data_IF_013408438374
#
_entry.id   IF_013408438374
#
_cell.length_a   1.000
_cell.length_b   1.000
_cell.length_c   1.000
_cell.angle_alpha   90.00
_cell.angle_beta   90.00
_cell.angle_gamma   90.00
#
_symmetry.space_group_name_H-M   'P 1'
#
loop_
_entity.id
_entity.type
_entity.pdbx_description
1 polymer ?
#
# COMPACT_ATOMS: atom_id res chain seq x y z
N UNK A 1 1.35 -3.14 -20.45
CA UNK A 1 2.17 -3.11 -19.63
C UNK A 1 1.32 -2.76 -18.29
N UNK A 2 2.09 -3.58 -17.16
CA UNK A 2 0.99 -3.10 -15.91
C UNK A 2 0.93 -1.71 -15.59
N UNK A 3 -0.48 -1.75 -14.99
CA UNK A 3 -0.91 -0.34 -14.72
C UNK A 3 -0.91 0.47 -13.54
N UNK A 4 -0.58 -0.91 -12.25
CA UNK A 4 -0.84 -0.75 -11.17
C UNK A 4 -0.22 -1.68 -10.47
N UNK A 5 1.01 -1.03 -9.65
CA UNK A 5 1.87 -2.53 -8.90
C UNK A 5 2.35 -1.82 -6.92
N UNK A 6 1.64 -2.55 -6.32
CA UNK A 6 1.63 -2.28 -5.31
C UNK A 6 2.26 -2.97 -4.22
N UNK A 7 3.39 -2.73 -3.43
CA UNK A 7 4.31 -2.96 -2.84
C UNK A 7 4.28 -2.67 -1.08
N UNK A 8 4.25 -3.95 -0.45
CA UNK A 8 4.07 -3.75 0.99
C UNK A 8 5.40 -3.70 1.06
N UNK A 9 5.70 -2.11 1.48
CA UNK A 9 7.08 -1.40 2.41
C UNK A 9 7.01 -1.75 3.97
N UNK A 10 6.02 -1.53 4.44
CA UNK A 10 6.11 -1.62 6.04
C UNK A 10 4.36 -1.73 6.56
N UNK A 11 4.44 -2.86 7.31
CA UNK A 11 3.40 -3.00 7.84
C UNK A 11 2.79 -2.54 9.03
N UNK A 12 1.52 -2.61 9.70
CA UNK A 12 1.51 -2.24 11.36
C UNK A 12 1.73 -3.08 12.25
N UNK A 13 2.52 -4.48 11.64
CA UNK A 13 3.18 -5.31 12.97
C UNK A 13 4.21 -5.02 13.09
N UNK A 14 5.10 -3.98 12.05
CA UNK A 14 6.52 -3.92 12.48
C UNK A 14 6.94 -3.03 13.48
N UNK A 15 5.27 -1.91 13.73
CA UNK A 15 5.89 -1.36 14.65
C UNK A 15 6.00 -2.21 15.78
N UNK A 16 5.84 -3.41 15.91
CA UNK A 16 6.23 -4.05 17.25
C UNK A 16 7.77 -4.48 17.62
N UNK A 17 8.73 -4.13 16.18
CA UNK A 17 9.84 -4.47 16.39
C UNK A 17 10.42 -3.85 17.10
N UNK A 18 12.12 -4.27 17.52
CA UNK A 18 12.70 -3.24 18.41
C UNK A 18 12.95 -1.75 17.70
N UNK A 19 12.78 -0.71 18.67
CA UNK A 19 12.90 0.41 18.00
C UNK A 19 13.96 1.07 17.14
N UNK A 20 15.07 0.45 17.58
CA UNK A 20 16.59 0.31 16.34
C UNK A 20 16.09 0.32 15.03
N UNK A 21 15.31 -0.83 14.86
CA UNK A 21 15.15 -1.66 13.62
C UNK A 21 14.11 -0.55 13.16
N UNK A 22 13.07 -0.51 13.61
CA UNK A 22 12.13 0.60 12.99
C UNK A 22 12.46 1.89 12.83
N UNK A 23 13.92 2.59 13.42
CA UNK A 23 14.05 3.90 12.72
C UNK A 23 15.13 3.41 11.56
N UNK A 24 15.89 2.17 11.66
CA UNK A 24 16.66 2.00 10.64
C UNK A 24 15.85 1.88 9.36
N UNK A 25 14.67 1.25 9.41
CA UNK A 25 13.79 1.05 8.05
C UNK A 25 13.23 2.34 7.95
N UNK A 26 12.43 3.09 8.56
CA UNK A 26 12.11 4.60 8.41
C UNK A 26 13.41 5.33 7.60
N UNK A 27 14.62 5.35 8.50
CA UNK A 27 15.21 5.79 7.67
C UNK A 27 15.41 5.60 5.87
N UNK A 28 16.06 4.25 5.95
CA UNK A 28 16.00 3.40 4.40
C UNK A 28 14.99 3.93 3.73
N UNK A 29 13.94 3.65 4.15
CA UNK A 29 12.10 4.03 3.26
C UNK A 29 12.60 5.74 3.16
N UNK A 30 12.37 6.60 3.77
CA UNK A 30 12.67 7.96 3.40
C UNK A 30 13.83 8.90 2.31
N UNK A 31 14.97 7.91 2.69
CA UNK A 31 15.93 7.83 1.77
C UNK A 31 15.92 7.36 0.29
N UNK A 32 15.34 6.71 0.24
CA UNK A 32 14.71 5.75 -0.56
C UNK A 32 13.98 6.49 -1.59
N UNK A 33 12.72 6.98 -0.66
CA UNK A 33 11.77 7.85 -1.72
C UNK A 33 12.43 9.45 -2.08
N UNK A 34 13.13 9.66 -1.41
CA UNK A 34 13.95 10.72 -1.88
C UNK A 34 14.32 10.92 -2.92
N UNK A 35 15.25 9.96 -2.90
CA UNK A 35 15.98 10.14 -3.59
C UNK A 35 15.60 8.78 -5.66
N UNK A 36 14.63 7.86 -4.78
CA UNK A 36 13.92 7.75 -6.17
C UNK A 36 12.68 8.88 -7.09
N UNK A 37 12.37 9.86 -6.17
CA UNK A 37 11.24 10.56 -6.66
C UNK A 37 11.33 11.19 -7.84
N UNK A 38 12.46 11.71 -8.05
CA UNK A 38 12.75 12.71 -9.55
C UNK A 38 13.29 11.40 -10.71
N UNK A 39 13.64 10.32 -10.39
CA UNK A 39 13.55 9.00 -11.04
C UNK A 39 11.98 8.60 -11.11
N UNK A 40 11.49 8.22 -10.42
CA UNK A 40 9.63 8.00 -10.78
C UNK A 40 9.03 9.37 -11.92
N UNK A 41 9.53 10.35 -11.47
CA UNK A 41 8.55 11.38 -12.16
C UNK A 41 9.59 11.42 -14.01
N UNK A 42 10.60 11.21 -14.16
CA UNK A 42 11.47 10.74 -15.27
C UNK A 42 10.70 9.94 -16.28
N UNK A 43 10.44 8.98 -15.53
CA UNK A 43 9.96 7.76 -16.31
C UNK A 43 8.08 7.38 -16.32
N UNK A 44 7.36 8.46 -16.01
CA UNK A 44 6.20 9.36 -16.06
C UNK A 44 5.38 8.09 -14.81
N UNK A 45 6.00 7.78 -13.56
CA UNK A 45 5.51 6.69 -13.08
C UNK A 45 4.53 7.56 -11.78
N UNK A 46 3.54 7.69 -11.32
CA UNK A 46 2.89 8.03 -10.29
C UNK A 46 2.86 7.12 -8.78
N UNK A 47 3.03 8.35 -7.82
CA UNK A 47 3.27 7.34 -6.95
C UNK A 47 2.07 7.90 -5.94
N UNK A 48 1.92 6.48 -4.90
CA UNK A 48 0.44 6.64 -4.06
C UNK A 48 1.20 5.79 -2.72
N UNK A 49 0.07 6.46 -1.77
CA UNK A 49 0.57 5.33 -0.53
C UNK A 49 -0.65 5.62 0.38
N UNK A 50 -0.56 4.02 0.54
CA UNK A 50 -1.57 3.64 1.47
C UNK A 50 -1.09 3.16 3.23
N UNK A 51 -2.72 3.34 3.70
CA UNK A 51 -1.82 3.07 5.05
C UNK A 51 -2.21 4.26 6.51
N UNK A 52 -1.44 3.82 7.13
CA UNK A 52 -1.99 4.76 8.78
C UNK A 52 -0.70 5.74 8.70
N UNK A 53 -0.90 6.88 7.65
CA UNK A 53 0.07 7.98 7.37
C UNK A 53 0.38 8.83 8.96
N UNK A 54 -0.14 8.78 9.94
CA UNK A 54 -0.47 9.38 11.47
C UNK A 54 0.69 8.66 12.23
N UNK A 55 0.90 7.40 11.99
CA UNK A 55 2.18 6.56 12.42
C UNK A 55 3.52 7.09 12.18
N UNK A 56 3.85 7.42 10.70
CA UNK A 56 4.88 7.79 10.42
C UNK A 56 5.44 9.12 11.63
N UNK A 57 6.94 9.04 11.63
CA UNK A 57 7.21 10.25 12.10
C UNK A 57 6.99 11.19 10.46
N UNK A 58 7.19 12.49 11.24
CA UNK A 58 7.24 14.00 10.70
C UNK A 58 8.09 14.23 9.64
N UNK A 59 9.35 13.67 9.71
CA UNK A 59 10.24 13.64 8.36
C UNK A 59 9.62 12.80 7.49
N UNK A 60 9.57 11.88 7.75
CA UNK A 60 9.14 10.70 6.63
C UNK A 60 7.74 11.07 6.22
N UNK A 61 6.77 11.76 6.70
CA UNK A 61 5.52 12.16 6.02
C UNK A 61 6.05 13.30 5.09
N UNK A 62 6.79 14.54 5.69
CA UNK A 62 6.83 15.79 4.31
C UNK A 62 7.67 14.62 3.42
N UNK A 63 8.85 14.11 3.60
CA UNK A 63 9.62 13.48 2.42
C UNK A 63 8.16 12.69 1.72
N UNK A 64 7.74 11.60 2.20
CA UNK A 64 6.17 11.36 1.09
C UNK A 64 5.54 12.09 0.54
N UNK A 65 4.96 13.65 1.03
CA UNK A 65 4.46 14.66 0.73
C UNK A 65 5.12 15.37 -0.69
N UNK A 66 6.63 15.51 -1.01
CA UNK A 66 7.34 16.28 -1.56
C UNK A 66 7.43 15.22 -3.26
N UNK A 67 7.76 13.80 -2.55
CA UNK A 67 7.28 12.51 -3.60
C UNK A 67 6.13 12.77 -4.37
N UNK A 68 5.08 12.69 -3.63
CA UNK A 68 3.66 12.58 -4.13
C UNK A 68 3.28 14.01 -5.12
N UNK A 69 4.13 14.96 -4.87
CA UNK A 69 3.64 16.03 -5.37
C UNK A 69 4.34 15.97 -6.41
N UNK A 70 5.79 16.18 -6.66
CA UNK A 70 6.68 15.40 -7.89
C UNK A 70 6.17 14.56 -9.09
N UNK A 71 5.16 13.94 -8.32
CA UNK A 71 4.54 12.87 -9.02
C UNK A 71 3.33 12.46 -9.30
N UNK A 72 2.34 13.86 -9.30
CA UNK A 72 1.14 13.57 -8.91
C UNK A 72 0.62 14.01 -10.61
N UNK A 73 1.31 14.71 -11.49
CA UNK A 73 0.46 15.07 -12.82
C UNK A 73 0.85 13.83 -13.59
N UNK A 74 1.78 12.58 -13.51
CA UNK A 74 2.10 11.80 -14.37
C UNK A 74 0.92 10.62 -14.64
N UNK A 75 0.82 9.87 -15.49
CA UNK A 75 -0.05 9.22 -15.54
C UNK A 75 0.64 8.06 -16.55
N UNK A 76 1.24 6.98 -16.12
CA UNK A 76 2.21 5.73 -16.23
C UNK A 76 1.30 5.42 -15.61
N UNK A 77 2.69 3.87 -14.87
CA UNK A 77 2.28 3.48 -13.80
C UNK A 77 2.12 4.04 -12.52
N UNK A 78 0.67 3.74 -11.76
CA UNK A 78 0.71 3.82 -10.76
C UNK A 78 1.32 2.93 -9.33
N UNK A 79 2.42 3.78 -9.28
CA UNK A 79 2.78 2.33 -7.51
C UNK A 79 2.61 3.22 -6.64
N UNK A 80 1.68 2.27 -6.08
CA UNK A 80 1.41 2.20 -4.74
C UNK A 80 2.18 1.58 -3.30
N UNK A 81 2.41 2.54 -2.46
CA UNK A 81 3.65 2.09 -1.63
C UNK A 81 2.40 2.22 0.05
N UNK A 82 2.45 0.48 0.38
CA UNK A 82 2.06 -0.02 1.39
C UNK A 82 2.84 0.05 3.00
N UNK A 83 2.65 1.55 3.28
CA UNK A 83 3.27 2.10 4.19
C UNK A 83 2.15 2.03 5.90
N UNK A 84 2.62 1.19 7.08
CA UNK A 84 2.02 1.61 8.36
C UNK A 84 0.78 0.62 7.88
N UNK A 85 0.62 -0.45 7.02
CA UNK A 85 -0.30 -0.67 6.56
C UNK A 85 -0.99 -2.26 7.00
N UNK A 86 -2.22 -2.81 7.20
CA UNK A 86 -2.73 -4.04 7.10
C UNK A 86 -3.99 -4.20 6.73
N UNK A 87 -4.50 -5.13 6.82
CA UNK A 87 -6.20 -5.14 6.40
C UNK A 87 -6.89 -5.57 6.78
N UNK A 88 -6.28 -5.94 8.11
CA UNK A 88 -7.30 -5.75 9.37
C UNK A 88 -7.50 -4.15 10.21
N UNK A 89 -6.37 -3.95 9.45
CA UNK A 89 -6.68 -2.12 10.04
C UNK A 89 -7.34 -0.92 9.27
N UNK A 90 -6.87 -1.54 7.81
CA UNK A 90 -8.00 -0.84 6.95
C UNK A 90 -9.56 -1.12 7.21
N UNK A 91 -9.99 -1.94 7.20
CA UNK A 91 -11.21 -2.69 7.40
C UNK A 91 -11.73 -2.23 8.59
N UNK A 92 -11.00 -2.52 9.78
CA UNK A 92 -11.77 -1.52 11.22
C UNK A 92 -11.54 -0.29 10.85
N UNK A 93 -10.92 0.85 9.75
CA UNK A 93 -10.72 1.81 9.88
C UNK A 93 -12.17 2.65 8.73
N UNK A 94 -12.02 1.38 7.73
CA UNK A 94 -13.52 1.68 6.79
C UNK A 94 -14.41 1.47 8.31
N UNK A 95 -15.07 0.79 8.91
CA UNK A 95 -15.74 0.25 9.52
C UNK A 95 -16.56 1.50 10.73
N UNK A 96 -15.20 1.97 11.21
CA UNK A 96 -15.09 3.44 12.12
C UNK A 96 -15.79 4.41 10.96
N UNK A 97 -14.86 4.97 10.09
CA UNK A 97 -15.50 6.06 9.37
C UNK A 97 -16.52 5.97 8.85
N UNK A 98 -17.50 4.41 8.10
CA UNK A 98 -18.89 4.40 7.91
C UNK A 98 -19.93 4.74 8.99
N UNK A 99 -19.46 4.37 10.39
CA UNK A 99 -20.43 4.34 11.83
C UNK A 99 -19.75 5.69 12.12
N UNK A 100 -19.27 6.73 11.76
CA UNK A 100 -19.26 8.00 11.99
C UNK A 100 -20.19 8.62 10.60
N UNK A 101 -20.40 8.53 9.48
CA UNK A 101 -21.31 8.95 8.68
C UNK A 101 -22.42 8.75 9.09
N UNK A 102 -22.76 7.49 9.20
CA UNK A 102 -24.14 6.81 9.83
C UNK A 102 -24.48 7.94 10.96
N UNK A 103 -23.62 8.23 11.82
CA UNK A 103 -24.16 9.05 13.52
C UNK A 103 -24.03 10.37 12.99
N UNK A 104 -23.37 11.10 12.20
CA UNK A 104 -23.89 11.64 11.27
C UNK A 104 -24.76 12.71 10.59
N UNK A 105 -25.84 11.33 10.40
CA UNK A 105 -26.92 11.55 9.49
C UNK A 105 -26.85 11.85 8.14
N UNK A 106 -25.20 11.28 7.40
CA UNK A 106 -25.26 11.56 5.91
C UNK A 106 -24.76 10.12 5.33
N UNK A 107 -24.95 8.82 6.02
CA UNK A 107 -25.38 7.61 5.41
C UNK A 107 -26.46 7.17 6.48
N UNK A 108 -27.34 6.43 5.71
CA UNK A 108 -28.16 5.49 6.09
C UNK A 108 -27.87 3.92 6.20
N UNK A 109 -27.87 3.24 7.02
CA UNK A 109 -27.92 1.80 7.49
C UNK A 109 -28.00 1.36 6.17
N UNK A 110 -29.19 1.41 5.81
CA UNK A 110 -29.87 0.58 4.48
C UNK A 110 -29.18 0.56 3.51
N UNK A 111 -28.58 1.93 3.26
CA UNK A 111 -27.81 2.50 2.18
C UNK A 111 -25.82 1.47 1.94
N UNK A 112 -25.74 0.87 3.23
CA UNK A 112 -24.53 0.63 2.95
C UNK A 112 -24.21 -1.15 2.82
N UNK A 113 -23.49 -1.33 1.56
CA UNK A 113 -23.59 -2.32 0.61
C UNK A 113 -22.11 -2.38 0.43
N UNK A 114 -21.71 -3.25 -0.31
CA UNK A 114 -20.00 -3.60 -1.13
C UNK A 114 -19.52 -2.35 -1.37
N UNK A 115 -20.14 -1.24 -2.36
CA UNK A 115 -19.47 0.10 -2.81
C UNK A 115 -19.42 0.75 -2.08
N UNK A 116 -20.27 0.42 -0.54
CA UNK A 116 -19.98 1.41 0.23
C UNK A 116 -18.65 1.31 0.87
N UNK A 117 -18.44 0.01 1.28
CA UNK A 117 -17.45 -0.41 1.76
C UNK A 117 -16.02 0.08 1.23
N UNK A 118 -16.00 -0.28 0.15
CA UNK A 118 -14.91 0.11 -1.02
C UNK A 118 -14.76 1.22 -1.21
N UNK A 119 -15.72 2.14 -0.91
CA UNK A 119 -15.31 3.50 -0.92
C UNK A 119 -14.79 3.96 0.57
N UNK A 120 -15.11 3.14 1.50
CA UNK A 120 -13.93 3.72 2.64
C UNK A 120 -12.91 3.02 2.84
N UNK A 121 -12.35 2.36 1.64
CA UNK A 121 -11.06 1.06 1.77
C UNK A 121 -10.00 2.59 1.60
N UNK A 122 -8.43 2.35 1.74
CA UNK A 122 -7.57 3.64 1.50
C UNK A 122 -6.63 3.03 0.27
N UNK A 123 -7.73 1.87 -0.37
CA UNK A 123 -7.01 1.45 -1.93
C UNK A 123 -8.61 2.02 -2.89
N UNK A 124 -9.64 2.72 -2.40
CA UNK A 124 -10.63 3.40 -2.92
C UNK A 124 -10.24 4.15 -4.27
N UNK A 125 -10.67 4.26 -5.18
CA UNK A 125 -10.21 4.37 -6.66
C UNK A 125 -9.12 3.68 -7.11
N UNK A 126 -8.73 2.57 -6.50
CA UNK A 126 -7.49 2.04 -7.40
C UNK A 126 -8.53 0.08 -7.75
N UNK A 127 -7.86 -0.70 -8.96
CA UNK A 127 -8.53 -1.78 -9.31
C UNK A 127 -8.30 -2.81 -8.23
N UNK A 128 -8.76 -3.94 -7.63
CA UNK A 128 -8.63 -4.85 -7.56
C UNK A 128 -7.28 -5.35 -7.91
N UNK A 129 -6.31 -5.88 -7.33
CA UNK A 129 -5.11 -6.91 -7.92
C UNK A 129 -5.40 -8.33 -8.60
N UNK A 130 -4.93 -8.12 -10.26
CA UNK A 130 -5.44 -9.61 -10.22
C UNK A 130 -4.19 -10.91 -10.04
N UNK A 131 -3.42 -10.21 -9.67
CA UNK A 131 -2.02 -11.42 -9.42
C UNK A 131 -0.99 -10.99 -7.87
N UNK A 132 -1.22 -10.90 -6.91
CA UNK A 132 -0.16 -11.24 -5.45
C UNK A 132 1.32 -12.38 -5.77
N UNK A 133 2.20 -11.86 -5.53
CA UNK A 133 3.36 -11.89 -5.75
C UNK A 133 3.95 -12.40 -4.35
N UNK A 134 4.38 -13.52 -3.60
CA UNK A 134 5.06 -13.61 -2.27
C UNK A 134 6.30 -14.12 -2.60
N UNK A 135 7.46 -13.42 -2.08
CA UNK A 135 9.00 -13.61 -2.56
C UNK A 135 8.83 -14.90 -1.04
N UNK A 136 10.55 -14.74 -0.74
CA UNK A 136 11.23 -15.50 0.49
C UNK A 136 10.80 -17.62 0.47
N UNK A 137 9.88 -17.75 -0.30
CA UNK A 137 9.63 -18.88 -0.19
C UNK A 137 8.52 -19.08 1.23
N UNK A 138 7.57 -18.14 1.41
CA UNK A 138 6.97 -17.90 2.82
C UNK A 138 5.36 -18.13 1.95
N UNK A 139 4.18 -18.90 2.17
CA UNK A 139 3.22 -18.89 2.16
C UNK A 139 1.84 -18.58 2.69
N UNK A 140 2.23 -17.07 2.93
CA UNK A 140 0.91 -17.01 3.88
C UNK A 140 0.92 -15.37 2.80
N UNK A 141 -0.22 -14.70 2.98
CA UNK A 141 -0.63 -12.93 2.72
C UNK A 141 0.05 -12.28 3.85
N UNK A 142 -0.03 -12.69 4.94
CA UNK A 142 0.40 -11.93 6.01
C UNK A 142 -0.09 -10.12 6.34
N UNK A 143 -1.75 -10.64 6.03
CA UNK A 143 -2.82 -9.67 6.79
C UNK A 143 -2.14 -8.55 5.38
N UNK A 144 -1.79 -8.54 4.22
CA UNK A 144 -1.59 -7.66 3.06
C UNK A 144 -3.23 -7.82 2.53
N UNK A 145 -3.69 -6.81 1.85
CA UNK A 145 -4.89 -6.39 1.04
C UNK A 145 -5.93 -7.41 1.00
N UNK A 146 -6.38 -7.65 2.11
CA UNK A 146 -7.17 -8.73 2.59
C UNK A 146 -8.90 -9.08 2.02
N UNK A 147 -9.32 -8.22 1.88
CA UNK A 147 -10.21 -7.60 0.77
C UNK A 147 -10.34 -7.69 -0.46
N UNK A 148 -9.23 -6.79 -1.01
CA UNK A 148 -9.20 -6.35 -2.26
C UNK A 148 -8.50 -7.70 -2.96
N UNK A 149 -7.63 -9.01 -2.70
CA UNK A 149 -7.25 -10.10 -2.60
C UNK A 149 -8.14 -11.25 -2.69
N UNK A 150 -8.96 -11.77 -2.63
CA UNK A 150 -10.47 -12.16 -2.62
C UNK A 150 -10.35 -13.19 -3.93
N UNK A 151 -10.07 -12.44 -5.67
CA UNK A 151 -10.04 -13.18 -6.47
C UNK A 151 -8.77 -12.90 -7.19
N UNK A 152 -7.77 -12.28 -6.57
CA UNK A 152 -6.44 -12.35 -7.01
C UNK A 152 -5.91 -13.82 -7.34
N UNK A 153 -5.10 -14.26 -8.54
CA UNK A 153 -3.84 -15.00 -8.36
C UNK A 153 -2.99 -15.19 -7.62
N UNK A 154 -2.83 -15.97 -6.87
CA UNK A 154 -1.95 -16.33 -5.61
C UNK A 154 -0.42 -16.75 -6.21
N UNK A 155 0.83 -16.22 -6.65
CA UNK A 155 2.48 -17.15 -7.00
C UNK A 155 2.66 -16.65 -5.67
N UNK A 156 3.79 -17.70 -5.50
CA UNK A 156 4.67 -17.93 -4.66
C UNK A 156 5.83 -18.49 -4.99
N UNK A 157 7.14 -17.96 -4.21
CA UNK A 157 8.18 -18.27 -5.30
C UNK A 157 9.90 -18.35 -3.77
N UNK A 158 10.36 -18.81 -4.01
CA UNK A 158 11.55 -19.30 -3.22
C UNK A 158 12.47 -17.92 -3.00
N UNK A 159 12.56 -17.12 -4.52
CA UNK A 159 13.64 -16.22 -4.70
C UNK A 159 13.20 -15.51 -3.18
N UNK A 160 14.12 -14.21 -3.27
CA UNK A 160 14.64 -13.62 -1.94
C UNK A 160 14.23 -12.17 -2.50
N UNK A 161 13.30 -11.12 -2.07
CA UNK A 161 12.91 -9.77 -2.89
C UNK A 161 14.40 -9.42 -3.78
N UNK A 162 15.98 -9.28 -3.28
CA UNK A 162 16.68 -8.57 -3.51
C UNK A 162 17.33 -9.31 -4.82
N UNK A 163 16.78 -10.20 -4.80
CA UNK A 163 17.06 -11.03 -6.19
C UNK A 163 16.07 -11.28 -7.12
N UNK A 164 14.64 -11.09 -7.16
CA UNK A 164 13.43 -11.05 -7.82
C UNK A 164 13.91 -9.99 -8.74
N UNK A 165 13.39 -10.51 -10.06
CA UNK A 165 14.14 -9.26 -11.44
C UNK A 165 12.67 -10.06 -12.46
N UNK A 166 13.18 -9.51 -13.40
CA UNK A 166 12.33 -8.91 -14.68
C UNK A 166 11.61 -10.56 -15.17
N UNK A 167 12.53 -11.53 -15.43
CA UNK A 167 12.27 -13.16 -15.64
C UNK A 167 11.63 -13.46 -14.42
N UNK A 168 11.54 -13.39 -13.17
CA UNK A 168 10.45 -14.01 -12.19
C UNK A 168 9.24 -13.38 -12.43
N UNK A 169 9.05 -12.06 -12.61
CA UNK A 169 8.07 -11.56 -13.01
C UNK A 169 7.27 -12.08 -14.26
N UNK A 170 8.13 -12.51 -15.08
CA UNK A 170 7.48 -13.17 -16.50
C UNK A 170 6.97 -14.39 -16.07
N UNK A 171 7.98 -15.42 -15.33
CA UNK A 171 7.21 -16.31 -15.00
C UNK A 171 5.84 -16.48 -13.94
N UNK A 172 5.60 -15.57 -12.83
CA UNK A 172 4.54 -15.54 -12.24
C UNK A 172 3.30 -15.03 -12.84
#
# INVERSE_FOLDING_TARGET
GIGYLTLYAFSTENWDRPEYEVVGLMELLVNTIRDEAETLHKNNIKLHVIGDMSMLPEYARNELKEALEITKDNTGLNLIMALSYSGRWELLNAVKNIAYEVKKGKLEIENIDQDTLQQYLCTSGFPDPELMIRTSGEYRISNFLLYQLAYAELYFTNVRWPDFRKENLYEA
#
